data_IF_706253287072
#
_entry.id   IF_706253287072
#
_cell.length_a   1.000
_cell.length_b   1.000
_cell.length_c   1.000
_cell.angle_alpha   90.00
_cell.angle_beta   90.00
_cell.angle_gamma   90.00
#
_symmetry.space_group_name_H-M   'P 1'
#
loop_
_entity.id
_entity.type
_entity.pdbx_description
1 polymer ?
#
# COMPACT_ATOMS: atom_id res chain seq x y z
N UNK A 1 68.85 -12.05 -33.01
CA UNK A 1 68.64 -13.30 -32.42
C UNK A 1 68.30 -13.11 -30.94
N UNK A 2 67.69 -13.58 -30.42
CA UNK A 2 67.05 -13.63 -29.11
C UNK A 2 65.09 -12.66 -29.18
N UNK A 3 64.84 -13.77 -29.14
CA UNK A 3 63.12 -13.43 -28.44
C UNK A 3 63.41 -13.04 -26.89
N UNK A 4 62.59 -12.26 -26.71
CA UNK A 4 61.67 -12.15 -25.39
C UNK A 4 59.93 -11.43 -25.86
N UNK A 5 58.79 -12.57 -25.09
CA UNK A 5 57.72 -11.95 -25.68
C UNK A 5 57.28 -11.76 -23.93
N UNK A 6 56.03 -11.44 -23.84
CA UNK A 6 55.22 -11.22 -22.63
C UNK A 6 54.59 -10.31 -22.00
N UNK A 7 53.62 -9.60 -22.81
CA UNK A 7 51.71 -9.64 -22.07
C UNK A 7 51.33 -8.93 -21.18
N UNK A 8 50.24 -8.48 -21.43
CA UNK A 8 49.05 -8.24 -20.75
C UNK A 8 49.35 -7.10 -19.84
N UNK A 9 48.50 -6.20 -19.50
CA UNK A 9 46.96 -6.28 -19.31
C UNK A 9 45.89 -5.46 -19.87
N UNK A 10 44.97 -5.32 -21.04
CA UNK A 10 43.53 -4.31 -20.86
C UNK A 10 43.28 -4.65 -20.02
N UNK A 11 42.70 -3.03 -19.19
CA UNK A 11 41.40 -3.12 -18.64
C UNK A 11 39.96 -2.88 -19.30
N UNK A 12 38.72 -4.36 -19.12
CA UNK A 12 38.01 -4.02 -19.31
C UNK A 12 36.97 -3.15 -17.97
N UNK A 13 36.83 -2.02 -17.98
CA UNK A 13 36.08 -1.46 -17.20
C UNK A 13 34.48 -1.95 -17.58
N UNK A 14 34.14 -2.96 -17.12
CA UNK A 14 32.45 -3.55 -17.20
C UNK A 14 31.55 -2.96 -16.08
N UNK A 15 30.98 -2.01 -16.96
CA UNK A 15 30.11 -0.74 -15.96
C UNK A 15 28.78 -1.92 -15.81
N UNK A 16 28.76 -2.46 -14.30
CA UNK A 16 28.04 -3.03 -13.83
C UNK A 16 26.34 -2.27 -13.26
N UNK A 17 25.56 -2.16 -14.73
CA UNK A 17 24.65 -1.36 -13.95
C UNK A 17 23.63 -2.07 -12.77
N UNK A 18 23.29 -1.08 -11.70
CA UNK A 18 22.71 -1.35 -11.10
C UNK A 18 20.93 -2.43 -11.52
N UNK A 19 20.75 -2.88 -11.62
CA UNK A 19 19.55 -3.43 -12.18
C UNK A 19 18.44 -4.28 -10.85
N UNK A 20 19.15 -3.66 -9.49
CA UNK A 20 18.69 -4.38 -8.61
C UNK A 20 17.51 -3.71 -7.74
N UNK A 21 16.80 -3.57 -8.08
CA UNK A 21 15.64 -2.36 -7.28
C UNK A 21 14.09 -2.76 -8.26
N UNK A 22 13.84 -3.06 -9.11
CA UNK A 22 12.70 -3.39 -9.93
C UNK A 22 11.90 -4.45 -9.63
N UNK A 23 12.62 -5.69 -9.27
CA UNK A 23 12.38 -7.21 -9.05
C UNK A 23 11.49 -7.16 -7.76
N UNK A 24 11.23 -6.58 -7.06
CA UNK A 24 11.14 -7.48 -5.43
C UNK A 24 9.02 -6.85 -5.34
N UNK A 25 8.86 -5.51 -6.34
CA UNK A 25 7.22 -5.93 -6.32
C UNK A 25 6.43 -6.46 -7.40
N UNK A 26 7.18 -6.82 -8.37
CA UNK A 26 6.48 -7.70 -9.16
C UNK A 26 5.95 -9.04 -8.45
N UNK A 27 7.31 -9.59 -8.15
CA UNK A 27 6.98 -11.41 -6.93
C UNK A 27 5.68 -11.03 -6.30
N UNK A 28 5.55 -9.65 -5.26
CA UNK A 28 4.38 -9.77 -4.47
C UNK A 28 2.86 -9.82 -5.47
N UNK A 29 2.85 -9.58 -6.65
CA UNK A 29 1.46 -9.96 -7.10
C UNK A 29 1.55 -10.98 -7.96
N UNK A 30 2.41 -11.80 -7.56
CA UNK A 30 2.83 -13.27 -8.81
C UNK A 30 2.32 -14.68 -7.24
N UNK A 31 2.11 -13.68 -6.29
CA UNK A 31 1.62 -14.98 -4.78
C UNK A 31 0.92 -16.20 -5.70
N UNK A 32 1.57 -17.59 -5.76
CA UNK A 32 1.11 -18.88 -6.24
C UNK A 32 -0.34 -18.64 -4.83
N UNK A 33 -0.59 -18.46 -4.02
CA UNK A 33 -1.67 -18.48 -2.99
C UNK A 33 -2.90 -17.24 -3.36
N UNK A 34 -3.35 -17.57 -4.52
CA UNK A 34 -4.86 -17.36 -5.20
C UNK A 34 -5.43 -16.72 -3.88
N UNK A 35 -6.07 -17.42 -2.46
CA UNK A 35 -6.86 -16.81 -1.53
C UNK A 35 -6.22 -15.51 -0.84
N UNK A 36 -4.90 -15.34 -1.08
CA UNK A 36 -4.58 -13.13 -1.44
C UNK A 36 -5.30 -12.28 -1.50
N UNK A 37 -5.27 -12.92 -3.37
CA UNK A 37 -6.02 -12.21 -3.93
C UNK A 37 -7.59 -11.35 -3.58
N UNK A 38 -8.10 -10.68 -3.78
CA UNK A 38 -9.52 -10.32 -3.72
C UNK A 38 -10.22 -10.69 -5.15
N UNK A 39 -11.15 -11.75 -4.10
CA UNK A 39 -12.12 -12.28 -4.96
C UNK A 39 -13.31 -11.53 -5.13
N UNK A 40 -14.05 -12.33 -6.45
CA UNK A 40 -14.99 -11.38 -7.17
C UNK A 40 -16.46 -11.63 -6.09
N UNK A 41 -15.91 -12.82 -5.07
CA UNK A 41 -17.50 -13.13 -4.05
C UNK A 41 -16.86 -12.30 -3.02
N UNK A 42 -16.08 -11.39 -2.52
CA UNK A 42 -15.59 -10.84 -1.64
C UNK A 42 -16.59 -9.59 -1.47
N UNK A 43 -16.84 -9.24 0.11
CA UNK A 43 -18.24 -7.95 0.04
C UNK A 43 -17.44 -6.65 -0.84
N UNK A 44 -15.86 -6.47 -0.15
CA UNK A 44 -15.25 -5.33 -0.85
C UNK A 44 -15.23 -5.02 -2.26
N UNK A 45 -15.07 -5.94 -2.89
CA UNK A 45 -14.95 -6.56 -3.96
C UNK A 45 -15.07 -5.26 -4.97
N UNK A 46 -16.71 -4.96 -5.16
CA UNK A 46 -17.24 -4.09 -5.62
C UNK A 46 -16.35 -2.60 -5.57
N UNK A 47 -16.50 -2.17 -4.56
CA UNK A 47 -15.77 -0.76 -3.89
C UNK A 47 -14.10 -0.89 -4.05
N UNK A 48 -13.60 -2.24 -3.87
CA UNK A 48 -11.88 -2.36 -4.54
C UNK A 48 -11.90 -1.97 -5.64
N UNK A 49 -12.47 -2.25 -6.80
CA UNK A 49 -12.27 -2.72 -8.09
C UNK A 49 -12.80 -0.88 -8.78
N UNK A 50 -13.38 -0.17 -8.18
CA UNK A 50 -14.16 1.04 -8.56
C UNK A 50 -12.89 2.11 -8.36
N UNK A 51 -12.12 2.00 -7.14
CA UNK A 51 -11.26 2.70 -6.20
C UNK A 51 -9.75 1.76 -7.00
N UNK A 52 -9.96 1.45 -7.39
CA UNK A 52 -8.88 0.68 -8.53
C UNK A 52 -9.26 1.50 -10.12
N UNK A 53 -10.21 1.52 -10.60
CA UNK A 53 -10.35 2.23 -11.74
C UNK A 53 -10.14 3.99 -11.52
N UNK A 54 -10.38 4.41 -10.29
CA UNK A 54 -10.44 5.43 -9.99
C UNK A 54 -8.64 5.88 -10.17
N UNK A 55 -7.97 5.14 -9.45
CA UNK A 55 -6.66 5.45 -9.58
C UNK A 55 -6.36 5.49 -11.23
N UNK A 56 -6.37 3.76 -12.10
CA UNK A 56 -5.92 3.68 -12.83
C UNK A 56 -6.53 5.12 -13.90
N UNK A 57 -7.44 5.42 -13.87
CA UNK A 57 -8.30 6.92 -14.54
C UNK A 57 -6.88 8.23 -14.26
N UNK A 58 -6.73 8.10 -13.22
CA UNK A 58 -5.50 9.47 -12.78
C UNK A 58 -4.25 9.16 -12.53
N UNK A 59 -3.65 8.07 -13.23
CA UNK A 59 -2.20 7.62 -13.83
C UNK A 59 -1.67 6.85 -12.78
N UNK A 60 -2.45 5.88 -11.96
CA UNK A 60 -1.61 5.38 -11.54
C UNK A 60 -1.63 3.72 -12.05
N UNK A 61 -0.81 3.11 -12.15
CA UNK A 61 -0.82 1.70 -12.64
C UNK A 61 -1.35 1.09 -10.78
N UNK A 62 -2.03 0.25 -10.96
CA UNK A 62 -2.58 -0.58 -9.90
C UNK A 62 -2.20 -2.11 -10.27
N UNK A 63 -1.18 -2.64 -10.17
CA UNK A 63 -0.67 -3.92 -10.19
C UNK A 63 -1.61 -4.76 -9.30
N UNK A 64 -1.31 -5.29 -8.65
CA UNK A 64 -2.78 -6.10 -8.26
C UNK A 64 -3.68 -5.48 -6.74
N UNK A 65 -4.92 -6.01 -6.41
CA UNK A 65 -5.43 -5.87 -5.71
C UNK A 65 -5.51 -7.33 -4.47
N UNK A 66 -5.20 -7.03 -3.42
CA UNK A 66 -4.91 -8.30 -1.88
C UNK A 66 -6.25 -7.97 -1.21
N UNK A 67 -6.31 -9.00 -0.55
CA UNK A 67 -7.31 -9.04 0.69
C UNK A 67 -6.23 -8.29 1.48
N UNK A 68 -6.70 -7.65 3.08
CA UNK A 68 -6.30 -6.40 3.65
C UNK A 68 -6.13 -7.23 5.22
N UNK A 69 -4.68 -7.09 5.82
CA UNK A 69 -5.12 -7.34 6.97
C UNK A 69 -6.09 -6.78 8.08
N UNK A 70 -6.37 -5.82 7.67
CA UNK A 70 -6.85 -4.84 8.38
C UNK A 70 -8.73 -5.00 8.07
N UNK A 71 -8.88 -6.46 7.52
CA UNK A 71 -10.42 -6.15 7.39
C UNK A 71 -11.11 -6.65 9.24
N UNK A 72 -12.13 -6.19 9.54
CA UNK A 72 -12.71 -6.20 10.52
C UNK A 72 -12.16 -5.08 11.56
N UNK A 73 -11.22 -4.46 10.75
CA UNK A 73 -10.76 -2.95 12.10
C UNK A 73 -12.06 -2.34 12.72
N UNK A 74 -13.02 -1.81 12.11
CA UNK A 74 -14.16 -1.18 12.56
C UNK A 74 -15.17 -1.86 12.49
N UNK A 75 -16.63 -1.59 13.19
CA UNK A 75 -17.95 -2.53 13.45
C UNK A 75 -18.33 -1.39 11.71
N UNK A 76 -18.95 -2.40 11.40
CA UNK A 76 -19.68 -2.45 9.82
C UNK A 76 -18.90 -2.28 8.87
N UNK A 77 -17.76 -2.13 8.88
CA UNK A 77 -16.99 -2.68 7.65
C UNK A 77 -17.55 -3.83 6.64
N UNK A 78 -17.68 -2.86 5.39
CA UNK A 78 -17.61 -3.91 4.08
C UNK A 78 -16.68 -4.47 3.74
N UNK A 79 -15.76 -3.93 3.61
CA UNK A 79 -14.44 -5.14 3.86
C UNK A 79 -13.22 -4.35 3.68
N UNK A 80 -12.20 -4.62 3.34
CA UNK A 80 -10.91 -4.08 3.41
C UNK A 80 -10.36 -4.55 2.00
N UNK A 81 -9.39 -3.69 1.91
CA UNK A 81 -8.16 -4.28 0.24
C UNK A 81 -6.74 -3.36 0.40
N UNK A 82 -5.97 -4.44 0.18
CA UNK A 82 -4.61 -4.25 -0.49
C UNK A 82 -4.16 -3.90 -1.34
N UNK A 83 -3.88 -2.53 -1.91
CA UNK A 83 -3.40 -2.19 -3.67
C UNK A 83 -1.84 -2.04 -3.21
N UNK A 84 -1.41 -2.62 -4.27
CA UNK A 84 -0.35 -2.32 -5.08
C UNK A 84 0.13 -1.66 -6.26
N UNK A 85 0.54 -0.42 -5.62
CA UNK A 85 0.70 0.46 -7.12
C UNK A 85 2.25 0.65 -7.60
N UNK A 86 1.99 1.36 -8.70
CA UNK A 86 3.50 1.87 -9.10
C UNK A 86 3.74 3.38 -8.20
N UNK A 87 3.49 3.26 -7.47
CA UNK A 87 3.83 4.29 -6.50
C UNK A 87 3.65 3.86 -5.42
N UNK A 88 3.64 2.76 -5.05
CA UNK A 88 3.56 1.86 -3.46
C UNK A 88 2.55 1.34 -3.10
N UNK A 89 2.33 0.59 -2.05
CA UNK A 89 1.16 -0.11 -1.34
C UNK A 89 0.35 1.01 -0.01
N UNK A 90 -0.89 0.34 -0.15
CA UNK A 90 -1.88 1.22 1.03
C UNK A 90 -2.79 0.18 1.14
N UNK A 91 -3.35 0.18 2.15
CA UNK A 91 -4.54 -0.63 2.62
C UNK A 91 -6.00 0.69 2.58
N UNK A 92 -6.63 0.32 1.60
CA UNK A 92 -8.08 0.80 1.66
C UNK A 92 -8.97 0.28 2.75
N UNK A 93 -10.03 0.90 3.70
CA UNK A 93 -11.51 0.21 3.79
C UNK A 93 -12.19 0.49 3.77
N UNK A 94 -13.72 0.52 3.45
CA UNK A 94 -14.91 0.19 3.11
C UNK A 94 -15.92 0.51 3.94
N UNK A 95 -16.48 1.56 3.97
CA UNK A 95 -18.17 1.23 4.63
C UNK A 95 -19.08 0.89 4.05
N UNK A 96 -20.29 0.72 3.79
CA UNK A 96 -21.60 0.74 3.17
C UNK A 96 -21.62 1.64 2.86
N UNK A 97 -22.16 2.08 1.43
CA UNK A 97 -22.35 3.49 0.96
C UNK A 97 -24.06 3.68 1.78
N UNK A 98 -24.57 4.93 2.29
CA UNK A 98 -23.18 5.85 2.45
C UNK A 98 -22.57 6.56 3.54
N UNK A 99 -22.22 5.75 4.22
CA UNK A 99 -21.83 5.36 5.49
C UNK A 99 -20.11 6.17 4.85
N UNK A 100 -19.73 7.47 5.90
CA UNK A 100 -18.38 7.48 5.96
C UNK A 100 -17.43 8.06 7.42
N UNK A 101 -16.41 8.21 7.02
CA UNK A 101 -15.79 8.03 8.13
C UNK A 101 -15.36 8.93 8.38
N UNK A 102 -16.28 10.42 8.79
CA UNK A 102 -15.76 11.62 8.62
C UNK A 102 -15.94 12.13 10.23
N UNK A 103 -16.19 11.06 10.80
CA UNK A 103 -16.54 11.08 12.23
C UNK A 103 -15.10 10.27 13.27
N UNK A 104 -14.77 10.04 11.89
CA UNK A 104 -13.17 9.02 12.88
C UNK A 104 -11.98 9.84 13.29
N UNK A 105 -11.46 9.60 14.49
CA UNK A 105 -10.56 10.40 15.04
C UNK A 105 -9.25 9.28 15.10
N UNK A 106 -8.05 9.43 14.45
CA UNK A 106 -7.03 8.89 14.91
C UNK A 106 -6.29 9.56 15.83
N UNK A 107 -5.38 8.38 16.72
CA UNK A 107 -4.37 9.88 17.69
C UNK A 107 -3.52 8.61 18.03
N UNK A 108 -2.49 9.54 17.25
CA UNK A 108 -0.89 8.76 17.67
C UNK A 108 -0.49 9.33 18.35
N UNK A 109 0.40 7.73 18.99
CA UNK A 109 1.27 8.16 19.82
C UNK A 109 3.19 7.88 19.73
N UNK A 110 3.68 8.60 20.28
CA UNK A 110 5.34 8.41 20.02
C UNK A 110 6.03 8.12 21.02
N UNK A 111 6.82 6.73 21.31
CA UNK A 111 7.25 6.00 22.72
C UNK A 111 7.61 5.50 22.11
N UNK A 112 9.54 5.25 22.44
CA UNK A 112 10.62 4.29 22.38
C UNK A 112 11.08 4.27 20.57
N UNK A 113 10.73 5.21 20.06
CA UNK A 113 11.38 5.35 18.91
C UNK A 113 9.68 4.63 17.85
N UNK A 114 9.24 4.33 18.36
CA UNK A 114 7.54 3.57 17.56
C UNK A 114 6.33 4.17 17.61
N UNK A 115 5.78 4.08 16.77
CA UNK A 115 4.89 5.03 16.38
C UNK A 115 3.05 4.04 17.07
N UNK A 116 2.46 4.58 17.85
CA UNK A 116 1.46 3.81 18.08
C UNK A 116 0.38 4.64 17.76
N UNK A 117 -1.03 4.32 17.02
CA UNK A 117 -1.75 4.31 16.78
C UNK A 117 -3.24 3.64 17.14
N UNK A 118 -4.09 4.79 17.98
CA UNK A 118 -5.31 4.02 17.84
C UNK A 118 -6.59 4.92 17.87
N UNK A 119 -7.42 4.23 17.50
CA UNK A 119 -8.75 4.89 16.79
C UNK A 119 -10.50 5.22 17.18
N UNK A 120 -10.44 6.12 17.30
CA UNK A 120 -12.24 6.67 18.18
C UNK A 120 -12.69 7.64 16.83
N UNK A 121 -14.25 7.42 17.57
CA UNK A 121 -15.42 7.78 16.86
C UNK A 121 -16.11 7.03 15.98
N UNK A 122 -16.67 7.35 14.87
CA UNK A 122 -17.60 6.57 13.69
C UNK A 122 -16.64 6.31 12.65
N UNK A 123 -17.14 5.21 11.95
CA UNK A 123 -16.91 4.33 12.58
C UNK A 123 -16.71 3.93 13.75
N UNK A 124 -17.60 3.03 15.07
CA UNK A 124 -16.71 2.60 16.23
C UNK A 124 -15.34 1.38 15.69
N UNK A 125 -14.55 1.36 16.17
CA UNK A 125 -13.16 0.63 16.06
C UNK A 125 -13.76 -0.67 16.74
N UNK A 126 -12.98 -1.54 16.71
CA UNK A 126 -13.31 -2.52 17.89
C UNK A 126 -12.36 -3.15 18.79
N UNK A 127 -12.54 -3.54 19.98
CA UNK A 127 -11.73 -3.17 20.81
C UNK A 127 -10.05 -3.30 21.10
N UNK A 128 -9.44 -4.10 20.06
CA UNK A 128 -8.31 -4.45 19.63
C UNK A 128 -7.63 -3.56 18.40
N UNK A 129 -8.27 -2.00 19.02
CA UNK A 129 -7.63 -1.37 17.76
C UNK A 129 -6.38 -0.52 18.16
N UNK A 130 -5.44 -1.51 18.02
CA UNK A 130 -4.24 -0.81 18.62
C UNK A 130 -2.67 -1.23 17.50
N UNK A 131 -2.83 0.27 16.33
CA UNK A 131 -1.53 -0.31 15.50
C UNK A 131 -0.31 -0.05 15.74
N UNK A 132 0.85 -0.50 15.56
CA UNK A 132 2.05 -0.32 16.30
C UNK A 132 3.26 -0.46 14.67
N UNK A 133 4.14 0.75 14.92
CA UNK A 133 4.39 0.98 13.62
C UNK A 133 6.32 1.04 14.17
N UNK A 134 7.19 0.56 13.37
CA UNK A 134 8.36 1.57 13.31
C UNK A 134 8.71 2.25 12.79
N UNK A 135 7.56 3.23 11.97
CA UNK A 135 7.54 4.44 10.83
C UNK A 135 6.22 5.02 10.95
N UNK A 136 6.21 6.26 10.64
CA UNK A 136 5.04 7.15 10.63
C UNK A 136 4.00 6.18 9.67
N UNK A 137 2.41 6.38 10.22
CA UNK A 137 1.63 5.57 9.15
C UNK A 137 0.89 7.20 9.28
N UNK A 138 0.34 7.49 7.69
CA UNK A 138 -0.47 8.77 7.15
C UNK A 138 -1.88 7.83 6.94
N UNK A 139 -2.99 8.52 7.56
CA UNK A 139 -4.62 7.90 7.04
C UNK A 139 -5.34 9.71 6.33
N UNK A 140 -5.85 8.98 5.72
CA UNK A 140 -6.93 9.70 4.04
C UNK A 140 -8.02 9.25 4.71
N UNK A 141 -9.17 9.61 4.23
CA UNK A 141 -10.64 8.90 3.53
C UNK A 141 -11.09 10.32 3.14
N UNK A 142 -11.83 9.61 2.57
CA UNK A 142 -13.10 10.63 1.10
C UNK A 142 -13.90 9.53 0.99
N UNK A 143 -15.57 10.41 1.27
CA UNK A 143 -16.68 9.17 1.32
C UNK A 143 -16.93 8.21 2.06
N UNK A 144 -16.72 7.08 1.41
CA UNK A 144 -16.89 5.63 2.35
C UNK A 144 -15.60 4.67 2.22
N UNK A 145 -14.65 5.77 2.26
CA UNK A 145 -12.93 5.22 2.18
C UNK A 145 -12.50 5.44 3.17
N UNK A 146 -11.36 4.34 3.47
CA UNK A 146 -10.34 4.77 4.78
C UNK A 146 -9.15 4.35 4.27
N UNK A 147 -8.35 5.08 4.11
CA UNK A 147 -6.56 4.79 3.35
C UNK A 147 -5.73 4.81 4.21
N UNK A 148 -4.75 3.66 4.69
CA UNK A 148 -3.63 3.14 5.46
C UNK A 148 -2.64 3.60 5.19
N UNK A 149 -1.88 4.62 5.29
CA UNK A 149 -0.48 4.45 3.95
C UNK A 149 1.06 4.79 4.86
N UNK A 150 1.65 3.94 4.36
CA UNK A 150 3.17 4.26 5.05
C UNK A 150 3.92 4.90 4.22
N UNK A 151 3.74 5.46 3.32
CA UNK A 151 4.99 6.39 2.36
C UNK A 151 4.34 8.03 2.05
N UNK A 152 4.79 8.68 3.02
CA UNK A 152 4.08 10.20 2.77
C UNK A 152 4.25 10.59 1.27
N UNK A 153 4.78 10.42 0.48
CA UNK A 153 5.16 10.70 -1.17
C UNK A 153 3.52 10.14 -1.49
N UNK A 154 3.50 8.81 -0.84
CA UNK A 154 2.28 7.88 -2.07
C UNK A 154 0.96 8.87 -1.05
N UNK A 155 0.98 9.54 0.25
CA UNK A 155 -0.02 9.89 0.73
C UNK A 155 -0.20 11.52 -0.73
N UNK A 156 0.04 11.91 -0.58
CA UNK A 156 0.45 13.45 -1.09
C UNK A 156 -0.25 13.06 -2.54
N UNK A 157 -0.10 11.62 -3.07
CA UNK A 157 -0.49 11.50 -4.51
C UNK A 157 -1.77 10.76 -4.47
N UNK A 158 -2.49 10.37 -3.39
CA UNK A 158 -3.45 9.73 -3.24
C UNK A 158 -4.61 11.00 -2.79
N UNK A 159 -3.82 11.79 -1.80
CA UNK A 159 -5.07 13.16 -1.74
C UNK A 159 -5.53 13.70 -3.05
N UNK A 160 -4.04 14.00 -3.83
CA UNK A 160 -4.52 14.96 -4.93
C UNK A 160 -5.51 14.49 -5.84
N UNK A 161 -5.50 12.85 -5.96
CA UNK A 161 -6.66 11.86 -6.43
C UNK A 161 -8.16 11.67 -6.66
N UNK A 162 -8.15 11.70 -5.02
CA UNK A 162 -9.27 11.82 -4.13
C UNK A 162 -10.28 12.84 -4.05
N UNK A 163 -9.30 13.89 -4.18
CA UNK A 163 -10.08 14.84 -3.93
C UNK A 163 -9.66 16.09 -5.22
N UNK A 164 -10.19 15.44 -6.37
CA UNK A 164 -10.25 16.63 -7.42
C UNK A 164 -10.46 18.10 -7.63
#
# INVERSE_FOLDING_TARGET
>A
MILALNVAIGVALLFATPQLVLQDQAAKCNSPDRLAFLQAGDPAYVDAMELAQTLRSRGFTVKCVLRSTMEGAFEGLEGAALYRTDRGDFEALFLPKPQTFAGMIVIEEQQNGRYTYSFHGTPRPWPANRVDSPRPISFLWHANHFLVIRDDQLRVKLEEVLNP
#
